data_IF_604509058670
#
_entry.id   IF_604509058670
#
_cell.length_a   1.000
_cell.length_b   1.000
_cell.length_c   1.000
_cell.angle_alpha   90.00
_cell.angle_beta   90.00
_cell.angle_gamma   90.00
#
_symmetry.space_group_name_H-M   'P 1'
#
loop_
_entity.id
_entity.type
_entity.pdbx_description
1 polymer ?
#
# COMPACT_ATOMS: atom_id res chain seq x y z
N UNK A 1 10.18 8.49 1.37
CA UNK A 1 10.44 9.07 2.79
C UNK A 1 8.52 9.92 3.18
N UNK A 2 8.37 10.79 2.32
CA UNK A 2 6.83 11.18 2.73
C UNK A 2 5.83 10.86 2.57
N UNK A 3 5.87 9.47 1.63
CA UNK A 3 5.16 8.28 1.44
C UNK A 3 5.28 7.54 2.62
N UNK A 4 5.74 7.21 3.38
CA UNK A 4 5.61 6.32 4.95
C UNK A 4 5.26 7.56 5.92
N UNK A 5 5.46 9.05 5.80
CA UNK A 5 4.52 9.87 6.87
C UNK A 5 3.27 9.29 6.92
N UNK A 6 2.64 9.32 5.91
CA UNK A 6 1.42 9.30 5.48
C UNK A 6 0.67 8.15 6.27
N UNK A 7 1.70 7.05 5.62
CA UNK A 7 1.29 5.31 5.91
C UNK A 7 1.40 5.74 7.54
N UNK A 8 2.33 6.03 8.28
CA UNK A 8 2.35 6.30 9.78
C UNK A 8 1.03 7.02 10.34
N UNK A 9 0.74 7.97 9.63
CA UNK A 9 -0.21 8.45 10.17
C UNK A 9 -1.54 7.67 10.45
N UNK A 10 -2.30 6.95 8.93
CA UNK A 10 -2.91 6.64 8.82
C UNK A 10 -3.32 5.27 9.83
N UNK A 11 -2.06 4.65 9.40
CA UNK A 11 -1.87 3.15 9.72
C UNK A 11 -0.99 2.93 11.43
N UNK A 12 -0.27 4.09 11.78
CA UNK A 12 0.20 4.15 12.37
C UNK A 12 1.55 2.97 12.07
N UNK A 13 2.17 2.35 11.18
CA UNK A 13 3.39 1.93 10.53
C UNK A 13 3.94 2.83 9.11
N UNK A 14 5.20 2.22 8.59
CA UNK A 14 5.52 2.40 7.65
C UNK A 14 4.93 1.47 6.50
N UNK A 15 5.17 1.29 5.28
CA UNK A 15 4.68 0.64 4.55
C UNK A 15 5.53 -0.59 4.19
N UNK A 16 7.08 -0.12 4.83
CA UNK A 16 7.83 -1.70 5.20
C UNK A 16 7.35 -2.36 6.72
N UNK A 17 7.19 -1.70 7.17
CA UNK A 17 6.19 -2.05 8.42
C UNK A 17 4.53 -3.17 7.89
N UNK A 18 4.31 -2.36 7.45
CA UNK A 18 2.41 -2.99 6.84
C UNK A 18 3.09 -4.42 5.80
N UNK A 19 4.21 -4.46 5.18
CA UNK A 19 4.23 -5.31 4.02
C UNK A 19 5.00 -6.68 5.29
N UNK A 20 5.93 -6.25 6.01
CA UNK A 20 6.54 -6.95 6.64
C UNK A 20 5.42 -8.01 8.09
N UNK A 21 4.84 -7.38 8.44
CA UNK A 21 3.86 -7.25 9.42
C UNK A 21 1.92 -8.15 8.43
N UNK A 22 1.87 -8.06 7.99
CA UNK A 22 0.15 -8.70 6.73
C UNK A 22 0.84 -9.70 6.03
N UNK A 23 2.11 -10.01 5.14
CA UNK A 23 2.32 -10.96 4.59
C UNK A 23 2.42 -11.91 4.55
N UNK A 24 1.81 -13.07 4.75
CA UNK A 24 1.35 -14.49 5.53
C UNK A 24 1.11 -15.45 4.49
N UNK A 25 1.74 -16.66 3.96
CA UNK A 25 1.45 -17.44 3.11
C UNK A 25 0.73 -18.38 3.88
N UNK A 26 0.25 -18.46 5.25
CA UNK A 26 -0.88 -19.41 5.23
C UNK A 26 -2.02 -18.55 5.30
N UNK A 27 -2.38 -16.70 5.21
CA UNK A 27 -3.34 -16.30 5.39
C UNK A 27 -4.10 -16.43 3.61
N UNK A 28 -5.62 -16.29 3.95
CA UNK A 28 -6.29 -15.82 2.50
C UNK A 28 -5.62 -15.05 1.77
N UNK A 29 -5.34 -15.05 0.70
CA UNK A 29 -4.55 -14.27 -0.63
C UNK A 29 -3.03 -13.84 0.00
N UNK A 30 -2.49 -14.25 1.15
CA UNK A 30 -1.43 -13.78 1.66
C UNK A 30 -1.83 -12.64 2.36
N UNK A 31 -2.62 -12.52 2.58
CA UNK A 31 -3.53 -11.42 3.82
C UNK A 31 -3.70 -10.08 2.50
N UNK A 32 -3.24 -10.12 1.34
CA UNK A 32 -3.70 -8.96 0.76
C UNK A 32 -5.39 -9.02 0.56
N UNK A 33 -5.39 -7.46 0.79
CA UNK A 33 -6.82 -7.07 0.58
C UNK A 33 -7.71 -6.41 -0.95
N UNK A 34 -6.04 -6.43 -1.63
CA UNK A 34 -6.14 -6.11 -3.40
C UNK A 34 -4.96 -6.36 -4.01
N UNK A 35 -5.05 -6.68 -5.05
CA UNK A 35 -3.91 -6.87 -6.24
C UNK A 35 -4.13 -6.28 -8.04
N UNK A 36 -3.09 -6.67 -8.36
CA UNK A 36 -3.55 -6.52 -9.88
C UNK A 36 -4.96 -7.31 -10.75
N UNK A 37 -5.14 -8.20 -10.70
CA UNK A 37 -5.83 -9.18 -10.98
C UNK A 37 -7.26 -9.60 -9.88
N UNK A 38 -7.44 -8.64 -8.57
CA UNK A 38 -8.34 -8.75 -7.83
C UNK A 38 -9.35 -8.56 -8.42
N UNK A 39 -10.61 -9.72 -7.78
CA UNK A 39 -10.04 -10.72 -7.13
C UNK A 39 -10.69 -11.82 -7.52
N UNK A 40 -10.43 -12.06 -8.47
CA UNK A 40 -10.63 -13.46 -9.40
C UNK A 40 -9.20 -13.81 -10.38
N UNK A 41 -8.20 -13.45 -10.47
CA UNK A 41 -7.03 -13.37 -10.87
C UNK A 41 -5.62 -13.95 -10.12
N UNK A 42 -4.63 -14.39 -10.53
CA UNK A 42 -3.36 -14.66 -9.97
C UNK A 42 -2.63 -13.77 -9.08
N UNK A 43 -2.76 -13.80 -7.65
CA UNK A 43 -1.55 -12.71 -6.91
C UNK A 43 -0.16 -13.01 -7.64
N UNK A 44 0.42 -11.96 -7.97
CA UNK A 44 1.95 -12.00 -8.51
C UNK A 44 3.14 -11.38 -7.42
N UNK A 45 3.92 -12.09 -7.72
CA UNK A 45 5.42 -11.64 -7.07
C UNK A 45 5.53 -9.92 -6.65
N UNK A 46 4.98 -9.09 -7.66
CA UNK A 46 4.78 -7.76 -7.72
C UNK A 46 4.17 -7.54 -6.76
N UNK A 47 3.13 -7.62 -6.44
CA UNK A 47 1.66 -7.49 -5.82
C UNK A 47 1.89 -7.84 -4.39
N UNK A 48 2.84 -8.71 -3.56
CA UNK A 48 3.39 -8.65 -2.39
C UNK A 48 3.72 -7.75 -1.39
N UNK A 49 5.05 -6.74 -2.46
CA UNK A 49 5.71 -5.79 -2.09
C UNK A 49 5.22 -4.47 -2.11
N UNK A 50 3.86 -4.29 -2.80
CA UNK A 50 2.75 -3.61 -2.63
C UNK A 50 2.33 -2.64 -1.30
N UNK A 51 2.98 -2.07 -0.11
CA UNK A 51 2.03 -1.87 1.17
C UNK A 51 0.57 -1.56 1.11
N UNK A 52 -0.06 -0.91 0.26
CA UNK A 52 -1.60 -0.97 -0.30
C UNK A 52 -2.38 -2.11 -0.49
N UNK A 53 -1.89 -2.57 -0.69
CA UNK A 53 -1.79 -4.37 -1.50
C UNK A 53 -2.52 -4.66 0.33
N UNK A 54 -2.42 -4.40 1.32
CA UNK A 54 -2.50 -4.66 2.36
C UNK A 54 -3.65 -3.91 3.42
N UNK A 55 -3.67 -3.29 2.61
CA UNK A 55 -4.36 -1.86 3.52
C UNK A 55 -6.09 -2.56 3.00
N UNK A 56 -6.93 -2.28 4.33
CA UNK A 56 -8.71 -1.81 4.16
C UNK A 56 -9.11 -1.07 2.90
N UNK A 57 -9.95 -1.13 2.70
CA UNK A 57 -10.50 0.04 1.40
C UNK A 57 -10.64 1.50 2.76
N UNK A 58 -11.19 1.28 4.15
CA UNK A 58 -11.28 2.50 4.93
C UNK A 58 -9.49 3.40 4.90
N UNK A 59 -8.66 2.33 5.20
CA UNK A 59 -7.34 3.05 5.45
C UNK A 59 -6.68 3.62 4.15
N UNK A 60 -7.47 2.95 2.61
CA UNK A 60 -6.75 3.48 1.63
C UNK A 60 -7.57 5.28 1.29
N UNK A 61 -8.97 4.77 1.26
CA UNK A 61 -9.64 6.41 1.76
C UNK A 61 -9.41 7.27 1.97
N UNK A 62 -8.78 7.10 3.55
CA UNK A 62 -8.17 8.21 4.75
C UNK A 62 -6.74 8.52 4.49
N UNK A 63 -5.82 7.61 3.60
CA UNK A 63 -4.70 7.56 2.62
C UNK A 63 -4.70 8.72 1.95
N UNK A 64 -5.34 8.12 0.88
CA UNK A 64 -6.07 9.18 -0.13
C UNK A 64 -6.43 11.03 0.25
N UNK A 65 -7.23 10.87 0.81
CA UNK A 65 -7.99 11.85 1.56
C UNK A 65 -6.98 13.13 2.12
N UNK A 66 -6.49 12.11 2.64
CA UNK A 66 -5.19 12.98 3.58
C UNK A 66 -4.33 13.71 2.38
N UNK A 67 -3.70 13.28 1.61
CA UNK A 67 -2.99 13.38 0.19
C UNK A 67 -3.50 14.04 -0.44
N UNK A 68 -4.57 14.25 -0.64
CA UNK A 68 -5.45 15.22 -1.15
C UNK A 68 -5.59 16.68 -0.66
N UNK A 69 -5.60 16.40 0.79
CA UNK A 69 -5.49 17.97 1.46
C UNK A 69 -4.66 18.14 1.74
N UNK A 70 -3.35 17.40 1.78
CA UNK A 70 -1.99 17.99 1.74
C UNK A 70 -2.04 19.03 0.19
N UNK A 71 -1.62 18.27 -0.65
CA UNK A 71 -1.82 19.31 -2.12
C UNK A 71 -2.81 20.34 -2.02
N UNK A 72 -3.91 20.49 -1.56
CA UNK A 72 -4.83 21.79 -1.57
C UNK A 72 -3.58 22.93 -0.76
N UNK A 73 -3.35 22.44 0.66
CA UNK A 73 -2.69 22.78 1.56
C UNK A 73 -1.12 23.54 0.90
N UNK A 74 -0.73 22.65 0.40
CA UNK A 74 0.43 23.10 -0.38
C UNK A 74 0.57 24.47 -1.37
N UNK A 75 -0.30 23.68 -2.29
CA UNK A 75 -1.50 24.93 -3.30
C UNK A 75 -1.63 26.29 -3.16
N UNK A 76 -2.20 26.21 -1.61
CA UNK A 76 -2.64 27.71 -0.86
C UNK A 76 -1.63 28.61 -0.67
N UNK A 77 -0.50 27.54 -0.54
CA UNK A 77 0.72 28.35 0.46
C UNK A 77 1.82 28.63 -0.56
N UNK A 78 2.29 28.23 -1.76
CA UNK A 78 2.53 28.41 -3.01
C UNK A 78 2.07 29.81 -3.82
N UNK A 79 1.21 29.56 -4.07
CA UNK A 79 -0.15 30.84 -4.60
C UNK A 79 0.06 32.48 -3.94
N UNK A 80 0.91 31.84 -2.39
CA UNK A 80 1.12 33.25 -1.88
C UNK A 80 2.42 33.85 -1.69
N UNK A 81 3.27 33.16 -2.95
CA UNK A 81 3.96 33.90 -3.19
C UNK A 81 5.25 32.62 -2.22
N UNK A 82 4.91 32.00 -1.27
CA UNK A 82 5.96 31.38 -0.31
C UNK A 82 6.97 30.26 -1.48
N UNK A 83 7.98 30.41 -2.25
CA UNK A 83 8.83 29.98 -2.88
C UNK A 83 9.33 28.85 -1.93
N UNK A 84 9.06 27.26 -2.21
CA UNK A 84 9.87 26.26 -0.93
C UNK A 84 10.76 25.51 -1.82
N UNK A 85 11.93 25.12 -1.06
CA UNK A 85 12.83 24.13 -1.49
C UNK A 85 12.41 22.87 -0.93
N UNK A 86 12.68 21.86 -1.39
CA UNK A 86 12.76 20.41 -1.29
C UNK A 86 12.44 19.93 0.16
N UNK A 87 13.50 20.64 0.84
CA UNK A 87 13.99 20.29 2.47
C UNK A 87 12.18 21.00 3.18
N UNK A 88 12.04 22.21 2.79
CA UNK A 88 10.99 22.97 3.43
C UNK A 88 9.55 21.90 3.45
N UNK A 89 9.29 21.36 1.68
CA UNK A 89 8.40 20.43 1.57
C UNK A 89 7.95 19.36 2.26
N UNK A 90 9.53 18.76 2.56
CA UNK A 90 9.43 18.07 3.48
C UNK A 90 9.13 18.11 5.08
N UNK A 91 9.46 19.28 5.83
CA UNK A 91 8.93 20.00 6.94
C UNK A 91 7.29 20.04 6.79
N UNK A 92 6.65 20.75 5.94
CA UNK A 92 5.78 21.13 5.68
C UNK A 92 4.34 19.83 5.85
N UNK A 93 5.14 18.77 5.15
CA UNK A 93 4.49 17.28 5.88
C UNK A 93 4.22 16.94 7.28
N UNK A 94 5.26 17.25 7.92
CA UNK A 94 5.30 17.32 9.00
C UNK A 94 4.49 18.21 10.09
N UNK A 95 4.61 19.12 9.74
CA UNK A 95 3.62 20.29 10.25
C UNK A 95 2.03 20.64 9.98
N UNK A 96 1.38 19.61 8.56
CA UNK A 96 0.45 19.11 8.00
C UNK A 96 0.06 18.66 9.04
N UNK A 97 0.42 17.15 9.10
CA UNK A 97 0.34 16.57 9.87
C UNK A 97 -0.32 16.49 11.15
N UNK A 98 0.69 17.52 11.39
CA UNK A 98 0.59 18.05 13.14
C UNK A 98 -0.37 18.61 13.15
N UNK A 99 -0.60 19.82 12.62
CA UNK A 99 -2.16 20.37 12.52
C UNK A 99 -3.19 19.60 12.30
N UNK A 100 -3.18 18.86 11.51
CA UNK A 100 -4.29 17.59 11.42
C UNK A 100 -4.56 16.70 12.71
N UNK A 101 -3.78 16.70 13.95
CA UNK A 101 -3.46 16.28 15.28
C UNK A 101 -3.10 14.30 14.47
N UNK A 102 -2.42 14.57 13.43
CA UNK A 102 -1.76 13.43 13.28
C UNK A 102 -0.59 12.52 13.69
N UNK A 103 -0.36 11.06 14.37
CA UNK A 103 1.28 10.84 14.68
C UNK A 103 1.90 11.17 13.59
N UNK A 104 2.88 11.49 14.06
CA UNK A 104 4.27 11.63 13.31
C UNK A 104 5.42 10.85 13.20
N UNK A 105 5.40 10.58 12.16
CA UNK A 105 6.76 9.41 12.25
C UNK A 105 8.11 10.29 12.85
N UNK A 106 8.50 10.19 13.56
CA UNK A 106 9.92 10.56 14.55
C UNK A 106 10.75 10.16 13.64
N UNK A 107 10.77 8.74 13.01
CA UNK A 107 12.22 8.16 12.77
C UNK A 107 12.53 7.54 11.52
N UNK A 108 13.24 7.04 10.60
CA UNK A 108 13.19 6.05 9.56
C UNK A 108 12.28 4.75 9.49
N UNK A 109 11.50 4.39 10.67
CA UNK A 109 10.76 3.42 10.88
C UNK A 109 12.24 2.30 11.49
N UNK A 110 11.53 1.07 11.74
CA UNK A 110 12.47 0.01 12.63
C UNK A 110 12.83 -1.22 11.26
N UNK A 111 12.00 -0.78 10.38
CA UNK A 111 12.71 -2.09 9.15
C UNK A 111 12.63 -1.33 7.47
N UNK A 112 13.94 -2.30 7.44
CA UNK A 112 14.02 -1.55 6.23
C UNK A 112 13.10 -2.15 4.71
N UNK A 113 13.14 -1.59 3.73
CA UNK A 113 12.54 -2.00 2.69
C UNK A 113 12.95 -3.04 2.09
N UNK A 114 13.90 -3.38 2.09
CA UNK A 114 14.55 -4.97 1.60
C UNK A 114 14.25 -6.10 2.50
N UNK A 115 14.57 -5.55 4.01
CA UNK A 115 14.12 -7.06 4.49
C UNK A 115 12.35 -7.00 4.74
N UNK A 116 11.75 -6.07 4.39
CA UNK A 116 10.37 -6.29 3.94
C UNK A 116 9.65 -7.34 2.88
N UNK A 117 10.44 -6.60 1.61
CA UNK A 117 10.35 -7.17 0.72
C UNK A 117 10.72 -8.37 0.26
N UNK A 118 11.72 -8.70 0.35
CA UNK A 118 12.53 -10.29 0.81
C UNK A 118 11.89 -11.35 1.81
N UNK A 119 11.52 -11.10 2.86
CA UNK A 119 10.02 -11.40 3.59
C UNK A 119 8.78 -11.39 2.82
N UNK A 120 8.30 -10.90 2.05
CA UNK A 120 6.92 -11.20 1.33
C UNK A 120 7.26 -11.97 0.21
N UNK A 121 8.64 -11.46 -0.36
CA UNK A 121 8.57 -12.48 -1.44
C UNK A 121 9.02 -14.17 -1.44
N UNK A 122 9.48 -14.18 0.10
CA UNK A 122 9.86 -15.98 0.82
C UNK A 122 8.24 -16.18 1.37
N UNK A 123 7.48 -15.59 1.06
CA UNK A 123 6.01 -15.88 2.14
C UNK A 123 5.64 -16.20 0.27
N UNK A 124 5.36 -15.38 -0.31
CA UNK A 124 5.07 -15.44 -2.12
C UNK A 124 4.74 -16.98 -2.57
N UNK A 125 6.58 -17.02 -2.53
CA UNK A 125 7.14 -18.48 -3.09
C UNK A 125 6.61 -20.06 -2.01
N UNK A 126 6.36 -19.97 -0.96
CA UNK A 126 5.53 -20.82 -0.16
C UNK A 126 3.89 -20.49 -0.76
N UNK A 127 2.94 -19.67 -0.49
CA UNK A 127 2.00 -19.45 -1.20
C UNK A 127 1.35 -19.80 -2.59
N UNK A 128 2.41 -19.60 -3.72
CA UNK A 128 2.70 -19.75 -5.08
C UNK A 128 2.42 -20.95 -5.21
N UNK A 129 3.30 -21.95 -4.55
CA UNK A 129 2.80 -23.78 -5.05
C UNK A 129 1.63 -24.11 -4.81
N UNK A 130 0.74 -23.58 -4.15
CA UNK A 130 -0.65 -23.43 -3.62
C UNK A 130 -1.71 -22.91 -4.44
N UNK A 131 -1.46 -21.70 -4.89
CA UNK A 131 -2.33 -20.69 -5.27
C UNK A 131 -3.18 -20.92 -6.62
N UNK A 132 -4.29 -21.44 -6.53
CA UNK A 132 -5.10 -21.70 -6.82
C UNK A 132 -5.47 -20.99 -8.47
N UNK A 133 -5.11 -21.92 -9.69
CA UNK A 133 -5.24 -20.68 -10.61
C UNK A 133 -6.41 -20.88 -11.72
N UNK A 134 -7.23 -20.40 -11.76
CA UNK A 134 -8.64 -20.43 -12.62
C UNK A 134 -8.07 -20.47 -14.02
N UNK A 135 -7.86 -21.42 -15.31
CA UNK A 135 -7.11 -20.91 -16.30
C UNK A 135 -8.52 -20.24 -17.24
N UNK A 136 -8.17 -19.07 -18.37
CA UNK A 136 -8.93 -18.46 -18.85
C UNK A 136 -9.71 -19.69 -19.90
N UNK A 137 -8.28 -20.63 -20.03
CA UNK A 137 -9.28 -21.68 -20.88
C UNK A 137 -9.83 -22.40 -20.27
N UNK A 138 -9.67 -22.30 -18.65
CA UNK A 138 -11.10 -23.16 -17.73
C UNK A 138 -12.16 -22.57 -17.88
N UNK A 139 -12.32 -21.25 -18.00
CA UNK A 139 -13.46 -20.23 -18.00
C UNK A 139 -13.85 -20.37 -19.52
N UNK A 140 -13.10 -20.15 -20.41
CA UNK A 140 -14.30 -20.66 -21.59
C UNK A 140 -14.37 -21.87 -22.01
N UNK A 141 -13.70 -23.02 -21.36
CA UNK A 141 -14.47 -24.33 -21.57
C UNK A 141 -16.15 -24.47 -20.49
N UNK A 142 -16.10 -23.52 -19.09
CA UNK A 142 -17.52 -23.59 -18.88
C UNK A 142 -17.73 -22.85 -19.32
N UNK A 143 -18.01 -21.44 -19.84
CA UNK A 143 -18.44 -21.41 -20.85
C UNK A 143 -19.41 -21.99 -22.07
N UNK A 144 -18.50 -22.62 -22.50
CA UNK A 144 -19.00 -22.85 -24.08
C UNK A 144 -20.23 -24.30 -23.28
N UNK A 145 -19.75 -25.03 -22.13
CA UNK A 145 -20.80 -26.19 -21.58
C UNK A 145 -22.17 -25.24 -21.32
N UNK A 146 -22.43 -24.23 -20.92
CA UNK A 146 -23.66 -24.02 -20.28
C UNK A 146 -24.05 -23.20 -21.76
N UNK A 147 -23.92 -23.23 -22.48
CA UNK A 147 -24.71 -22.97 -23.79
C UNK A 147 -25.20 -24.22 -24.46
N UNK A 148 -24.87 -25.37 -24.50
CA UNK A 148 -25.80 -26.18 -25.13
C UNK A 148 -26.22 -26.84 -24.12
#
# INVERSE_FOLDING_TARGET
>A
MIQNKFHFAIVGQTAAGIIYAHADSNKENMGLTTWKNAPDGRILKSDVTIAKNYLPEKDIKHLERAVTEYFDYIEDLIERENTFSMKEFTTSVDEFLAFRKYQILTDKGKLSKQQADSKAEAEYEEFNKNQKIVSDFDKAIKSLKQKG
#
